data_IF_810117555531
#
_entry.id   IF_810117555531
#
_cell.length_a   1.000
_cell.length_b   1.000
_cell.length_c   1.000
_cell.angle_alpha   90.00
_cell.angle_beta   90.00
_cell.angle_gamma   90.00
#
_symmetry.space_group_name_H-M   'P 1'
#
loop_
_entity.id
_entity.type
_entity.pdbx_description
1 polymer ?
#
# COMPACT_ATOMS: atom_id res chain seq x y z
N UNK A 1 11.63 19.40 -8.83
CA UNK A 1 11.18 19.45 -7.79
C UNK A 1 11.43 18.76 -6.52
N UNK A 2 12.41 18.82 -6.32
CA UNK A 2 13.33 17.88 -5.40
C UNK A 2 12.48 18.68 -4.12
N UNK A 3 11.62 17.83 -3.08
CA UNK A 3 11.17 18.08 -1.79
C UNK A 3 12.41 18.38 -0.91
N UNK A 4 12.15 20.13 0.04
CA UNK A 4 13.35 20.32 0.73
C UNK A 4 12.75 19.70 2.35
N UNK A 5 14.03 18.74 2.04
CA UNK A 5 13.98 17.82 3.62
C UNK A 5 14.99 19.11 4.54
N UNK A 6 14.17 19.03 5.15
CA UNK A 6 15.45 20.19 6.10
C UNK A 6 15.68 19.10 7.14
N UNK A 7 17.24 18.62 7.07
CA UNK A 7 17.84 17.65 7.24
C UNK A 7 18.25 18.19 9.04
N UNK A 8 17.87 19.36 9.76
CA UNK A 8 18.16 19.79 10.95
C UNK A 8 17.15 19.38 11.91
N UNK A 9 15.83 19.18 11.54
CA UNK A 9 14.77 18.37 13.15
C UNK A 9 14.57 17.04 13.03
N UNK A 10 14.84 16.26 12.18
CA UNK A 10 14.93 14.75 11.98
C UNK A 10 15.55 14.22 13.31
N UNK A 11 16.53 14.40 14.32
CA UNK A 11 16.94 14.04 15.50
C UNK A 11 16.80 13.98 16.83
N UNK A 12 15.77 14.57 17.07
CA UNK A 12 15.16 14.62 18.11
C UNK A 12 14.80 13.60 19.29
N UNK A 13 14.72 12.34 19.40
CA UNK A 13 14.70 11.09 19.92
C UNK A 13 15.22 10.03 19.46
N UNK A 14 16.50 10.05 20.64
CA UNK A 14 17.34 8.71 20.45
C UNK A 14 16.72 7.26 20.98
N UNK A 15 15.54 6.72 19.33
CA UNK A 15 15.14 5.58 19.43
C UNK A 15 15.95 4.84 19.74
N UNK A 16 15.94 3.66 20.28
CA UNK A 16 16.98 2.40 19.98
C UNK A 16 15.99 1.40 19.00
N UNK A 17 17.21 0.88 18.03
CA UNK A 17 16.37 0.18 16.73
C UNK A 17 15.28 -1.27 17.33
N UNK A 18 15.71 -1.58 18.71
CA UNK A 18 14.89 -2.53 19.08
C UNK A 18 13.55 -2.42 19.05
N UNK A 19 12.99 -0.97 19.67
CA UNK A 19 11.82 -0.48 19.96
C UNK A 19 11.42 -0.02 18.97
N UNK A 20 12.12 0.41 17.24
CA UNK A 20 11.48 0.62 16.49
C UNK A 20 11.27 -0.48 16.04
N UNK A 21 12.16 -1.55 15.64
CA UNK A 21 11.47 -3.03 15.05
C UNK A 21 10.14 -3.43 15.71
N UNK A 22 10.18 -3.84 17.11
CA UNK A 22 9.02 -4.15 17.56
C UNK A 22 7.82 -3.36 17.58
N UNK A 23 7.83 -2.00 17.23
CA UNK A 23 6.84 -1.21 17.18
C UNK A 23 6.39 -1.54 15.61
N UNK A 24 7.18 -1.34 14.69
CA UNK A 24 6.83 -1.51 13.68
C UNK A 24 6.43 -3.22 12.90
N UNK A 25 7.01 -3.96 13.64
CA UNK A 25 6.42 -5.37 13.71
C UNK A 25 4.96 -5.37 14.08
N UNK A 26 4.87 -5.23 15.48
CA UNK A 26 3.50 -4.83 16.29
C UNK A 26 2.62 -4.28 14.80
N UNK A 27 2.81 -3.42 14.37
CA UNK A 27 1.79 -2.69 13.04
C UNK A 27 1.71 -3.51 12.12
N UNK A 28 2.87 -3.81 11.59
CA UNK A 28 2.83 -4.75 10.58
C UNK A 28 1.93 -5.85 10.75
N UNK A 29 1.77 -6.51 11.90
CA UNK A 29 0.91 -7.98 12.87
C UNK A 29 -0.73 -7.48 12.93
N UNK A 30 -1.17 -6.03 13.45
CA UNK A 30 -2.05 -6.01 13.86
C UNK A 30 -3.06 -4.81 12.62
N UNK A 31 -2.13 -4.87 11.30
CA UNK A 31 -2.82 -3.34 10.32
C UNK A 31 -3.61 -4.61 9.54
N UNK A 32 -4.78 -4.67 8.96
CA UNK A 32 -5.94 -5.14 8.50
C UNK A 32 -6.65 -4.11 7.25
N UNK A 33 -6.71 -3.69 6.20
CA UNK A 33 -7.14 -2.71 5.48
C UNK A 33 -6.27 -1.79 4.54
N UNK A 34 -5.12 -1.71 4.66
CA UNK A 34 -4.45 -1.19 3.35
C UNK A 34 -3.54 0.17 4.15
N UNK A 35 -3.03 1.11 3.00
CA UNK A 35 -2.02 1.79 3.55
C UNK A 35 -2.57 2.96 4.57
N UNK A 36 -4.02 3.30 4.27
CA UNK A 36 -4.75 4.04 5.25
C UNK A 36 -5.21 3.41 6.84
N UNK A 37 -5.96 1.93 6.40
CA UNK A 37 -5.87 1.19 7.77
C UNK A 37 -4.38 1.44 8.66
N UNK A 38 -3.12 1.58 7.95
CA UNK A 38 -1.93 1.31 8.13
C UNK A 38 -1.92 2.76 9.05
N UNK A 39 -2.30 3.95 8.41
CA UNK A 39 -2.01 5.08 9.32
C UNK A 39 -2.52 5.61 10.30
N UNK A 40 -3.66 4.81 10.51
CA UNK A 40 -4.68 5.17 12.09
C UNK A 40 -3.77 4.35 13.11
N UNK A 41 -2.78 3.23 12.84
CA UNK A 41 -2.47 2.35 13.54
C UNK A 41 -1.21 3.00 13.88
N UNK A 42 -0.49 3.51 13.35
CA UNK A 42 0.41 4.16 13.52
C UNK A 42 0.77 5.71 13.88
N UNK A 43 -0.43 5.99 13.48
CA UNK A 43 -0.60 7.45 14.29
C UNK A 43 -0.93 6.93 15.82
N UNK A 44 -1.61 6.08 16.26
CA UNK A 44 -1.81 5.47 17.23
C UNK A 44 -0.33 5.13 18.10
N UNK A 45 0.21 4.34 17.61
CA UNK A 45 1.68 3.87 18.27
C UNK A 45 2.47 4.75 18.05
N UNK A 46 2.80 5.60 17.28
CA UNK A 46 3.46 6.94 17.25
C UNK A 46 3.56 7.88 18.31
N UNK A 47 2.41 8.43 17.62
CA UNK A 47 1.61 9.98 18.28
C UNK A 47 1.25 9.56 19.21
N UNK A 48 0.58 9.26 19.64
CA UNK A 48 -0.16 8.95 21.26
C UNK A 48 0.20 8.14 21.96
N UNK A 49 0.77 7.31 21.73
CA UNK A 49 1.40 6.22 22.93
C UNK A 49 2.65 6.63 23.11
N UNK A 50 3.58 6.29 22.01
CA UNK A 50 5.05 6.89 22.40
C UNK A 50 5.41 7.97 22.29
N UNK A 51 4.69 8.72 21.59
CA UNK A 51 5.29 10.31 21.57
C UNK A 51 6.44 10.81 21.13
N UNK A 52 6.71 9.92 20.13
CA UNK A 52 7.95 9.92 19.34
C UNK A 52 7.87 10.85 17.99
N UNK A 53 7.03 11.15 17.60
CA UNK A 53 6.56 11.98 16.56
C UNK A 53 5.32 13.14 17.04
N UNK A 54 5.51 13.97 16.37
CA UNK A 54 4.61 15.28 16.60
C UNK A 54 3.06 15.01 15.94
N UNK A 55 2.00 15.56 16.25
CA UNK A 55 1.04 15.23 15.44
C UNK A 55 1.24 15.98 13.67
N UNK A 56 1.61 17.03 13.69
CA UNK A 56 1.80 17.99 12.69
C UNK A 56 3.19 17.21 11.94
N UNK A 57 3.92 17.05 12.22
CA UNK A 57 4.41 15.89 11.95
C UNK A 57 4.35 14.69 10.77
N UNK A 58 3.30 13.98 11.67
CA UNK A 58 2.56 12.78 11.17
C UNK A 58 1.89 12.97 10.11
N UNK A 59 1.21 14.13 9.78
CA UNK A 59 0.22 14.78 8.80
C UNK A 59 1.49 14.94 7.55
N UNK A 60 2.34 15.59 7.98
CA UNK A 60 3.45 16.14 7.11
C UNK A 60 4.11 14.52 6.11
N UNK A 61 4.47 13.68 6.53
CA UNK A 61 4.88 12.68 6.37
C UNK A 61 4.06 11.48 6.04
N UNK A 62 2.81 11.68 6.20
CA UNK A 62 1.43 10.87 5.84
C UNK A 62 1.26 11.69 4.05
N UNK A 63 1.17 13.19 4.33
CA UNK A 63 0.98 13.81 3.05
C UNK A 63 1.88 13.43 2.07
N UNK A 64 3.09 13.81 2.36
CA UNK A 64 4.54 13.10 1.41
C UNK A 64 4.63 11.11 1.38
N UNK A 65 3.90 10.68 1.70
CA UNK A 65 4.05 9.33 1.27
C UNK A 65 2.83 8.78 0.57
N UNK A 66 1.74 9.74 0.32
CA UNK A 66 0.48 9.63 -0.44
C UNK A 66 0.95 10.17 -1.98
N UNK A 67 1.63 11.19 -2.02
CA UNK A 67 2.45 11.77 -3.16
C UNK A 67 3.63 10.53 -3.69
N UNK A 68 4.23 9.92 -3.51
CA UNK A 68 5.08 8.79 -3.75
C UNK A 68 3.94 7.60 -4.42
N UNK A 69 4.34 7.73 -5.62
CA UNK A 69 4.15 6.36 -6.11
C UNK A 69 4.35 4.60 -5.22
N UNK A 70 3.54 4.23 -4.93
CA UNK A 70 3.61 3.02 -4.72
C UNK A 70 2.65 2.68 -3.69
N UNK A 71 3.11 1.69 -2.61
CA UNK A 71 2.48 1.04 -1.70
C UNK A 71 2.24 2.31 -0.40
N UNK A 72 1.66 2.71 -0.23
CA UNK A 72 1.12 4.16 1.01
C UNK A 72 1.53 3.72 2.39
N UNK A 73 1.24 2.55 2.89
CA UNK A 73 1.91 1.21 3.95
C UNK A 73 3.57 1.43 4.11
N UNK A 74 4.24 1.41 2.51
CA UNK A 74 5.61 1.02 3.09
C UNK A 74 6.46 2.26 2.99
N UNK A 75 5.80 3.34 2.11
CA UNK A 75 5.97 5.08 2.05
C UNK A 75 6.19 5.57 3.20
N UNK A 76 5.14 5.37 4.14
CA UNK A 76 4.86 5.79 5.60
C UNK A 76 5.89 4.89 6.63
N UNK A 77 5.77 4.13 6.47
CA UNK A 77 6.81 3.11 7.67
C UNK A 77 8.31 3.35 7.27
N UNK A 78 8.70 3.61 5.92
CA UNK A 78 10.10 4.27 5.13
C UNK A 78 10.77 5.71 5.60
N UNK A 79 9.39 6.79 5.71
CA UNK A 79 9.55 8.12 6.19
C UNK A 79 9.50 8.23 7.26
N UNK A 80 8.54 7.47 8.41
CA UNK A 80 8.45 7.38 10.13
C UNK A 80 9.93 6.80 10.28
N UNK A 81 9.96 5.49 9.93
CA UNK A 81 11.61 5.08 10.07
C UNK A 81 12.73 5.68 9.84
N UNK A 82 12.94 6.73 8.87
CA UNK A 82 14.02 7.80 8.35
C UNK A 82 14.26 8.45 10.00
N UNK A 83 12.94 9.48 9.69
CA UNK A 83 13.00 10.19 10.99
C UNK A 83 13.42 10.01 12.75
N UNK A 84 12.50 8.46 12.49
CA UNK A 84 13.25 7.94 14.28
C UNK A 84 15.06 8.16 14.30
N UNK A 85 15.52 7.26 12.87
CA UNK A 85 16.69 6.50 12.97
C UNK A 85 17.54 6.88 11.41
N UNK A 86 17.25 7.86 11.04
CA UNK A 86 17.86 7.86 9.73
C UNK A 86 17.66 7.11 8.20
N UNK A 87 18.45 6.41 7.78
CA UNK A 87 18.76 5.50 6.72
C UNK A 87 18.00 3.94 7.29
N UNK A 88 19.13 4.10 8.37
CA UNK A 88 18.84 2.43 9.27
C UNK A 88 17.82 2.25 9.89
N UNK A 89 16.60 3.53 10.41
CA UNK A 89 15.24 3.25 10.60
C UNK A 89 14.62 3.09 9.74
N UNK A 90 14.80 3.69 8.62
CA UNK A 90 13.52 3.42 7.06
C UNK A 90 13.85 2.01 6.97
N UNK A 91 15.20 1.43 6.90
CA UNK A 91 15.19 -0.25 6.57
C UNK A 91 14.54 -0.94 7.63
N UNK A 92 15.13 -0.80 8.80
CA UNK A 92 14.06 -1.88 9.64
C UNK A 92 12.84 -1.26 9.82
N UNK A 93 12.17 -0.19 9.69
CA UNK A 93 10.46 -0.14 9.99
C UNK A 93 10.06 -0.67 8.60
N UNK A 94 10.67 -0.91 7.15
CA UNK A 94 10.07 -1.46 6.40
C UNK A 94 10.09 -3.00 6.50
N UNK A 95 11.62 -3.04 6.82
CA UNK A 95 11.67 -4.82 7.33
C UNK A 95 10.24 -5.25 8.57
N UNK A 96 10.74 -4.54 9.47
CA UNK A 96 9.55 -5.15 10.48
C UNK A 96 8.55 -4.93 10.06
N UNK A 97 7.93 -4.03 9.21
CA UNK A 97 6.38 -4.15 8.79
C UNK A 97 6.16 -5.38 7.92
N UNK A 98 6.89 -5.68 7.29
CA UNK A 98 6.65 -6.67 5.93
C UNK A 98 6.56 -7.92 6.58
N UNK A 99 8.26 -8.08 7.60
CA UNK A 99 8.20 -9.62 7.78
C UNK A 99 7.48 -10.56 9.26
N UNK A 100 5.94 -10.28 9.49
CA UNK A 100 4.94 -10.90 9.83
C UNK A 100 4.35 -11.33 9.23
N UNK A 101 4.06 -10.62 8.07
CA UNK A 101 3.34 -11.13 6.90
C UNK A 101 3.95 -12.76 5.96
N UNK A 102 5.31 -12.04 5.79
CA UNK A 102 6.53 -13.57 5.27
C UNK A 102 6.15 -14.51 6.36
N UNK A 103 6.39 -14.18 7.96
CA UNK A 103 6.40 -15.61 8.46
C UNK A 103 5.08 -16.03 8.77
N UNK A 104 3.92 -15.25 9.15
CA UNK A 104 2.34 -15.95 8.65
C UNK A 104 2.28 -16.68 7.50
N UNK A 105 2.10 -16.51 6.33
CA UNK A 105 2.38 -17.17 5.25
C UNK A 105 3.38 -18.27 5.14
N UNK A 106 4.46 -18.23 5.47
CA UNK A 106 5.47 -19.29 5.54
C UNK A 106 4.73 -20.41 6.30
N UNK A 107 4.66 -20.25 7.55
CA UNK A 107 3.74 -21.12 8.65
C UNK A 107 2.54 -21.58 8.17
N UNK A 108 1.85 -20.91 7.35
CA UNK A 108 0.65 -21.27 6.60
C UNK A 108 1.29 -22.17 5.82
N UNK A 109 1.79 -22.01 4.91
CA UNK A 109 2.43 -22.88 3.88
C UNK A 109 2.88 -24.34 4.64
N UNK A 110 4.13 -24.61 6.06
CA UNK A 110 5.03 -25.65 5.94
C UNK A 110 3.86 -26.40 6.69
N UNK A 111 3.21 -25.95 7.14
CA UNK A 111 2.16 -26.71 8.35
C UNK A 111 1.14 -27.18 7.73
N UNK A 112 0.38 -26.46 6.79
CA UNK A 112 -1.02 -26.76 6.05
C UNK A 112 -0.58 -27.40 4.37
N UNK A 113 0.53 -27.48 3.90
CA UNK A 113 0.78 -28.08 2.89
C UNK A 113 0.33 -29.46 2.85
N UNK A 114 0.65 -29.85 3.71
CA UNK A 114 0.20 -31.83 3.48
C UNK A 114 -1.26 -32.21 3.76
N UNK A 115 -2.20 -31.10 4.26
CA UNK A 115 -3.47 -31.19 3.96
C UNK A 115 -4.34 -30.34 3.04
N UNK A 116 -3.20 -29.81 1.99
CA UNK A 116 -4.33 -29.24 0.95
C UNK A 116 -4.53 -29.88 -0.29
N UNK A 117 -4.40 -31.61 -0.16
CA UNK A 117 -5.09 -32.75 -0.67
C UNK A 117 -6.19 -32.86 -0.45
N UNK A 118 -6.78 -32.38 0.96
CA UNK A 118 -7.91 -32.84 1.63
C UNK A 118 -9.27 -31.76 0.89
N UNK A 119 -10.13 -32.39 0.18
CA UNK A 119 -11.08 -31.51 -0.96
C UNK A 119 -11.64 -30.74 0.09
N UNK A 120 -12.05 -30.76 1.58
CA UNK A 120 -12.61 -29.95 2.13
C UNK A 120 -11.71 -28.60 2.17
N UNK A 121 -10.14 -28.98 2.27
CA UNK A 121 -8.85 -27.41 2.51
C UNK A 121 -9.11 -27.15 1.30
N UNK A 122 -9.26 -27.72 0.14
CA UNK A 122 -8.81 -27.37 -1.25
C UNK A 122 -10.22 -25.85 -1.74
N UNK A 123 -11.31 -26.70 -1.03
CA UNK A 123 -12.55 -25.77 -1.25
C UNK A 123 -12.41 -24.53 -0.43
N UNK A 124 -12.05 -24.51 0.62
CA UNK A 124 -11.89 -23.56 1.43
C UNK A 124 -11.29 -22.41 0.87
N UNK A 125 -9.88 -22.73 0.29
CA UNK A 125 -8.76 -21.96 -0.29
C UNK A 125 -9.22 -21.49 -1.80
N UNK A 126 -9.95 -22.72 -2.39
CA UNK A 126 -10.66 -21.55 -3.30
C UNK A 126 -11.92 -20.53 -3.12
N UNK A 127 -12.56 -20.72 -2.23
CA UNK A 127 -13.32 -19.70 -0.97
C UNK A 127 -12.52 -18.42 -1.03
N UNK A 128 -11.46 -18.65 -0.63
CA UNK A 128 -10.45 -17.94 -0.06
C UNK A 128 -10.32 -16.80 -1.48
N UNK A 129 -9.72 -17.18 -2.50
CA UNK A 129 -9.29 -16.64 -3.74
C UNK A 129 -10.36 -15.87 -3.86
N UNK A 130 -11.65 -16.80 -4.15
CA UNK A 130 -13.01 -15.76 -4.70
C UNK A 130 -13.27 -14.80 -4.05
N UNK A 131 -13.41 -15.26 -2.68
CA UNK A 131 -13.13 -13.63 -1.36
C UNK A 131 -12.33 -12.70 -2.09
N UNK A 132 -11.50 -12.61 -2.04
CA UNK A 132 -10.03 -11.88 -2.67
C UNK A 132 -10.16 -10.94 -4.18
N UNK A 133 -11.05 -12.16 -5.27
CA UNK A 133 -10.98 -11.68 -6.01
C UNK A 133 -12.44 -10.58 -6.07
N UNK A 134 -13.75 -11.17 -5.24
CA UNK A 134 -14.53 -10.16 -4.98
C UNK A 134 -13.97 -8.68 -4.40
N UNK A 135 -13.04 -8.55 -3.37
CA UNK A 135 -12.31 -7.84 -3.13
C UNK A 135 -11.93 -6.51 -3.67
N UNK A 136 -11.22 -7.08 -4.83
CA UNK A 136 -10.15 -6.50 -5.88
C UNK A 136 -11.44 -5.95 -6.76
N UNK A 137 -12.61 -6.84 -7.35
CA UNK A 137 -13.99 -5.90 -7.81
C UNK A 137 -14.56 -5.09 -7.08
N UNK A 138 -14.82 -5.27 -6.05
CA UNK A 138 -15.56 -3.54 -5.00
C UNK A 138 -14.39 -3.09 -5.50
N UNK A 139 -13.09 -3.05 -5.10
CA UNK A 139 -12.26 -1.80 -4.98
C UNK A 139 -12.09 -0.79 -5.96
N UNK A 140 -12.24 -1.52 -7.45
CA UNK A 140 -12.00 -1.33 -8.72
C UNK A 140 -13.48 -0.71 -9.20
N UNK A 141 -14.86 -1.10 -8.86
CA UNK A 141 -16.00 -1.14 -8.92
C UNK A 141 -16.40 0.52 -7.88
N UNK A 142 -15.74 0.78 -6.50
CA UNK A 142 -15.71 1.91 -6.09
C UNK A 142 -14.92 3.03 -6.71
N UNK A 143 -13.45 2.49 -7.04
CA UNK A 143 -12.72 3.48 -7.73
C UNK A 143 -13.49 3.87 -8.90
N UNK A 144 -14.02 3.08 -10.17
CA UNK A 144 -14.48 3.50 -11.04
C UNK A 144 -15.63 4.25 -11.04
N UNK A 145 -16.71 3.85 -9.97
CA UNK A 145 -18.17 5.09 -9.92
C UNK A 145 -17.74 6.67 -9.63
N UNK A 146 -16.33 6.82 -9.29
CA UNK A 146 -15.73 7.84 -8.59
C UNK A 146 -15.04 8.74 -9.82
N UNK A 147 -14.74 7.98 -10.84
CA UNK A 147 -13.80 8.43 -12.01
C UNK A 147 -14.53 8.49 -13.07
N UNK A 148 -15.31 7.54 -13.57
CA UNK A 148 -16.49 6.80 -14.46
C UNK A 148 -17.68 8.07 -14.59
N UNK A 149 -17.75 9.16 -15.03
CA UNK A 149 -18.56 10.26 -14.59
C UNK A 149 -18.48 10.51 -16.22
N UNK A 150 -17.94 10.13 -17.22
CA UNK A 150 -18.15 10.68 -18.42
C UNK A 150 -17.94 9.53 -19.30
N UNK A 151 -19.04 9.92 -20.62
CA UNK A 151 -18.87 8.83 -21.69
C UNK A 151 -16.95 9.03 -21.66
N UNK A 152 -16.57 9.66 -22.00
CA UNK A 152 -15.15 9.82 -22.64
C UNK A 152 -14.52 8.91 -21.69
N UNK A 153 -14.43 9.17 -20.20
CA UNK A 153 -13.41 8.41 -19.14
C UNK A 153 -13.89 6.55 -19.70
N UNK A 154 -15.39 6.91 -19.63
CA UNK A 154 -15.37 5.15 -20.07
C UNK A 154 -15.26 4.94 -21.00
N UNK A 155 -14.96 5.47 -22.18
CA UNK A 155 -14.38 4.95 -23.54
C UNK A 155 -12.88 4.19 -23.36
N UNK A 156 -12.33 5.66 -22.51
CA UNK A 156 -10.70 4.88 -22.36
C UNK A 156 -10.64 4.15 -20.99
N UNK A 157 -11.57 3.92 -20.44
CA UNK A 157 -11.64 2.69 -19.43
C UNK A 157 -11.94 1.27 -20.36
N UNK A 158 -12.84 1.00 -21.29
CA UNK A 158 -13.81 -0.12 -22.18
C UNK A 158 -12.07 -0.40 -22.98
N UNK A 159 -11.53 1.00 -23.11
CA UNK A 159 -10.09 0.45 -24.08
C UNK A 159 -9.13 0.12 -23.88
N UNK A 160 -8.91 0.37 -22.34
CA UNK A 160 -7.74 0.22 -21.39
C UNK A 160 -7.88 -1.67 -21.12
N UNK A 161 -9.35 -1.84 -20.48
CA UNK A 161 -9.93 -3.16 -20.95
C UNK A 161 -9.78 -3.94 -21.75
N UNK A 162 -10.05 -3.46 -22.85
CA UNK A 162 -9.82 -4.66 -24.24
C UNK A 162 -8.04 -4.94 -24.79
N UNK A 163 -7.38 -4.00 -24.30
CA UNK A 163 -5.79 -3.92 -24.74
C UNK A 163 -5.45 -5.42 -23.45
N UNK A 164 -6.08 -5.11 -22.08
CA UNK A 164 -5.80 -6.42 -21.50
C UNK A 164 -6.09 -7.72 -21.46
N UNK A 165 -7.93 -7.47 -21.92
CA UNK A 165 -8.38 -8.92 -21.80
C UNK A 165 -8.50 -9.38 -23.02
N UNK A 166 -8.52 -8.60 -24.19
CA UNK A 166 -8.69 -9.65 -25.55
C UNK A 166 -7.12 -9.18 -26.11
N UNK A 167 -6.37 -8.49 -26.17
CA UNK A 167 -4.88 -8.24 -26.50
C UNK A 167 -3.86 -9.17 -25.98
N UNK A 168 -4.07 -9.69 -24.79
CA UNK A 168 -3.14 -9.85 -23.65
C UNK A 168 -1.90 -9.12 -23.67
N UNK A 169 -1.94 -8.24 -24.14
CA UNK A 169 -0.70 -7.31 -23.59
C UNK A 169 -0.24 -7.07 -22.06
N UNK A 170 1.43 -6.53 -22.59
CA UNK A 170 1.59 -5.99 -20.92
C UNK A 170 0.59 -4.77 -20.39
N UNK A 171 -0.04 -5.24 -18.74
CA UNK A 171 -0.82 -3.98 -18.43
C UNK A 171 0.23 -2.37 -18.75
N UNK A 172 1.64 -2.12 -18.97
CA UNK A 172 2.07 -1.34 -19.36
C UNK A 172 2.00 -0.53 -20.38
N UNK A 173 1.83 -1.24 -21.43
CA UNK A 173 0.76 -0.73 -23.00
C UNK A 173 -0.42 -0.51 -22.76
N UNK A 174 -1.18 -1.19 -22.06
CA UNK A 174 -2.40 -0.41 -21.52
C UNK A 174 -2.33 1.16 -21.37
N UNK A 175 -1.36 1.17 -19.97
CA UNK A 175 -1.76 2.28 -19.44
C UNK A 175 -1.27 3.23 -20.15
N UNK A 176 -0.75 3.04 -20.82
CA UNK A 176 0.46 4.06 -22.08
C UNK A 176 -0.78 4.45 -23.24
N UNK A 177 -1.46 3.65 -23.88
CA UNK A 177 -2.38 3.91 -25.11
C UNK A 177 -3.78 3.95 -24.56
N UNK A 178 -4.19 3.94 -23.02
CA UNK A 178 -5.32 5.08 -22.19
C UNK A 178 -4.94 6.00 -22.32
N UNK A 179 -3.97 6.36 -21.37
CA UNK A 179 -3.58 8.09 -21.38
C UNK A 179 -3.23 9.06 -22.39
N UNK A 180 -2.54 8.33 -23.59
CA UNK A 180 -2.23 8.50 -24.83
C UNK A 180 -3.66 9.07 -25.69
N UNK A 181 -5.25 8.16 -25.57
CA UNK A 181 -6.14 8.95 -25.55
C UNK A 181 -6.90 9.37 -24.97
N UNK A 182 -6.29 9.44 -23.58
CA UNK A 182 -7.39 10.25 -22.73
C UNK A 182 -6.78 12.25 -23.33
N UNK A 183 -5.58 12.22 -23.53
CA UNK A 183 -5.25 13.29 -24.01
C UNK A 183 -5.74 13.49 -24.69
N UNK A 184 -5.78 12.99 -25.95
CA UNK A 184 -6.61 13.27 -27.12
C UNK A 184 -8.13 13.61 -26.82
N UNK A 185 -8.53 12.41 -26.30
CA UNK A 185 -10.24 12.97 -25.87
C UNK A 185 -10.40 14.01 -24.68
N UNK A 186 -10.08 14.14 -23.66
CA UNK A 186 -10.13 15.03 -22.72
C UNK A 186 -9.30 16.66 -22.89
N UNK A 187 -8.71 16.92 -23.82
CA UNK A 187 -7.89 17.88 -24.41
C UNK A 187 -9.30 19.29 -24.53
N UNK A 188 -10.43 18.86 -24.91
CA UNK A 188 -11.19 19.89 -25.38
C UNK A 188 -12.13 20.34 -23.89
N UNK A 189 -12.30 20.03 -22.28
CA UNK A 189 -12.45 20.03 -21.23
C UNK A 189 -11.42 21.36 -20.57
N UNK A 190 -10.04 21.26 -21.08
CA UNK A 190 -9.21 22.09 -20.11
C UNK A 190 -9.38 23.69 -20.94
#
# INVERSE_FOLDING_TARGET
MFVYIREGDFLRVKVPLFDIFITFFKIGLFTLGGGLAMSVVLRHELVLKKKWVSEEDFLFEMSTATLIPGAIAVNLAFLQGRRLRGFIGSFLSVLATILPSIIIILSVVIFAEPYFSNPKVAAFLKGCTLAVTGQLAYGSYVFGKSQLKDYRKIIICAFGIFIVAVLKLFPAWAVLSSGLLGYFLLKDQE
#
